data_IF_454070778051
#
_entry.id   IF_454070778051
#
_cell.length_a   1.000
_cell.length_b   1.000
_cell.length_c   1.000
_cell.angle_alpha   90.00
_cell.angle_beta   90.00
_cell.angle_gamma   90.00
#
_symmetry.space_group_name_H-M   'P 1'
#
loop_
_entity.id
_entity.type
_entity.pdbx_description
1 polymer ?
#
# COMPACT_ATOMS: atom_id res chain seq x y z
N UNK A 1 0.69 -21.82 19.13
CA UNK A 1 -0.28 -20.99 18.15
C UNK A 1 0.38 -19.38 17.56
N UNK A 2 -0.29 -18.90 16.61
CA UNK A 2 0.19 -17.41 16.24
C UNK A 2 -1.24 -16.92 15.93
N UNK A 3 -0.96 -15.58 16.41
CA UNK A 3 -2.68 -14.48 16.09
C UNK A 3 -1.99 -13.55 14.83
N UNK A 4 -2.98 -13.13 13.82
CA UNK A 4 -2.59 -12.59 12.93
C UNK A 4 -3.64 -11.31 13.28
N UNK A 5 -2.78 -10.14 13.50
CA UNK A 5 -3.32 -8.68 13.52
C UNK A 5 -2.87 -8.14 11.79
N UNK A 6 -4.36 -7.53 11.89
CA UNK A 6 -4.21 -6.30 10.21
C UNK A 6 -4.27 -5.27 11.01
N UNK A 7 -3.00 -4.40 10.33
CA UNK A 7 -2.39 -3.25 10.93
C UNK A 7 -3.20 -2.05 10.12
N UNK A 8 -3.40 -1.36 10.68
CA UNK A 8 -3.38 0.31 10.14
C UNK A 8 -2.10 1.05 9.86
N UNK A 9 -2.47 1.81 8.83
CA UNK A 9 -1.78 2.97 8.39
C UNK A 9 -2.18 3.94 9.38
N UNK A 10 -1.01 4.90 10.26
CA UNK A 10 -1.42 6.06 10.75
C UNK A 10 -2.01 7.28 10.22
N UNK A 11 -3.38 7.67 10.60
CA UNK A 11 -3.87 8.46 10.81
C UNK A 11 -3.27 9.82 9.69
N UNK A 12 -2.35 10.26 9.97
CA UNK A 12 -1.40 11.67 9.70
C UNK A 12 -1.10 11.00 8.44
N UNK A 13 0.13 10.27 8.57
CA UNK A 13 0.57 10.11 7.18
C UNK A 13 -0.44 9.10 5.80
N UNK A 14 -2.12 8.82 6.50
CA UNK A 14 -3.19 8.73 5.57
C UNK A 14 -3.22 10.40 5.23
N UNK A 15 -3.79 11.25 6.03
CA UNK A 15 -3.80 12.35 5.41
C UNK A 15 -2.86 12.86 4.76
N UNK A 16 -1.88 12.98 4.54
CA UNK A 16 -0.42 13.14 3.15
C UNK A 16 -0.70 12.52 2.16
N UNK A 17 -0.75 11.47 2.27
CA UNK A 17 -1.08 10.90 1.21
C UNK A 17 -2.38 11.10 0.40
N UNK A 18 -3.19 11.65 1.53
CA UNK A 18 -4.79 11.87 0.30
C UNK A 18 -4.58 12.86 -0.07
N UNK A 19 -4.00 14.08 0.45
CA UNK A 19 -3.41 15.37 0.41
C UNK A 19 -2.61 15.50 -1.19
N UNK A 20 -1.60 14.79 -0.77
CA UNK A 20 -0.38 14.22 -2.30
C UNK A 20 -0.94 13.88 -3.72
N UNK A 21 -2.22 12.70 -3.68
CA UNK A 21 -2.81 12.36 -4.07
C UNK A 21 -4.10 13.41 -4.78
N UNK A 22 -4.30 14.48 -3.65
CA UNK A 22 -5.38 15.49 -4.56
C UNK A 22 -6.90 14.30 -4.16
N UNK A 23 -6.64 13.70 -3.17
CA UNK A 23 -8.32 12.64 -3.20
C UNK A 23 -9.04 13.30 -2.25
N UNK A 24 -10.48 13.07 -2.12
CA UNK A 24 -11.24 13.99 -1.14
C UNK A 24 -11.31 12.19 0.10
N UNK A 25 -10.80 12.17 1.11
CA UNK A 25 -10.82 11.24 1.96
C UNK A 25 -12.41 10.55 2.11
N UNK A 26 -12.84 10.93 2.98
CA UNK A 26 -14.51 10.97 3.28
C UNK A 26 -15.64 10.65 1.80
N UNK A 27 -15.09 11.17 0.80
CA UNK A 27 -16.09 10.73 -0.31
C UNK A 27 -16.21 9.34 -0.51
N UNK A 28 -17.68 8.83 -0.71
CA UNK A 28 -17.74 7.68 -0.97
C UNK A 28 -17.80 7.10 -2.22
N UNK A 29 -17.35 5.65 -2.44
CA UNK A 29 -16.55 5.28 -3.32
C UNK A 29 -17.84 4.01 -3.05
N UNK A 30 -17.65 3.22 -4.77
CA UNK A 30 -17.88 2.04 -4.88
C UNK A 30 -16.85 1.49 -5.95
N UNK A 31 -16.48 0.40 -5.63
CA UNK A 31 -15.76 -0.31 -6.31
C UNK A 31 -15.80 -1.71 -7.52
N UNK A 32 -15.75 -2.45 -8.16
CA UNK A 32 -15.75 -3.30 -8.76
C UNK A 32 -14.76 -3.83 -9.35
N UNK A 33 -14.43 -5.14 -8.22
CA UNK A 33 -13.11 -6.24 -8.87
C UNK A 33 -13.63 -7.16 -9.91
N UNK A 34 -12.80 -6.58 -10.85
CA UNK A 34 -12.66 -7.11 -12.27
C UNK A 34 -11.90 -8.48 -12.35
N UNK A 35 -10.69 -8.93 -11.59
CA UNK A 35 -9.73 -9.51 -11.59
C UNK A 35 -10.24 -10.62 -10.45
N UNK A 36 -10.18 -11.88 -11.24
CA UNK A 36 -10.65 -13.34 -10.53
C UNK A 36 -9.50 -13.42 -9.77
N UNK A 37 -8.08 -13.33 -10.12
CA UNK A 37 -7.13 -13.42 -8.79
C UNK A 37 -6.81 -12.40 -8.18
N UNK A 38 -7.73 -11.76 -7.51
CA UNK A 38 -7.59 -10.84 -6.74
C UNK A 38 -7.39 -11.38 -4.94
N UNK A 39 -7.16 -11.03 -4.33
CA UNK A 39 -7.16 -11.07 -3.36
C UNK A 39 -8.81 -11.31 -2.60
N UNK A 40 -8.94 -12.24 -1.18
CA UNK A 40 -9.71 -11.97 -0.77
C UNK A 40 -10.71 -10.90 -0.50
N UNK A 41 -9.85 -9.84 0.15
CA UNK A 41 -10.05 -8.85 0.79
C UNK A 41 -10.07 -7.63 -0.30
N UNK A 42 -9.26 -7.55 -1.03
CA UNK A 42 -10.11 -6.66 -2.33
C UNK A 42 -11.57 -7.33 -3.49
N UNK A 43 -11.73 -8.22 -3.36
CA UNK A 43 -13.00 -8.72 -3.34
C UNK A 43 -14.25 -8.41 -2.90
N UNK A 44 -13.79 -8.53 -1.21
CA UNK A 44 -15.11 -7.66 -0.18
C UNK A 44 -14.92 -6.74 -0.14
N UNK A 45 -13.96 -5.89 -0.53
CA UNK A 45 -14.14 -4.36 -0.75
C UNK A 45 -14.78 -4.02 -1.98
N UNK A 46 -14.53 -4.83 -2.75
CA UNK A 46 -15.24 -4.55 -4.48
C UNK A 46 -17.31 -4.90 -3.94
N UNK A 47 -17.53 -5.79 -2.71
CA UNK A 47 -19.00 -5.71 -2.62
C UNK A 47 -19.56 -4.99 -1.45
N UNK A 48 -19.05 -3.39 -1.22
CA UNK A 48 -19.46 -2.59 -0.10
C UNK A 48 -18.87 -1.20 -0.43
N UNK A 49 -19.86 -0.30 0.14
CA UNK A 49 -19.44 1.18 0.20
C UNK A 49 -18.16 1.41 1.12
N UNK A 50 -17.20 2.04 0.38
CA UNK A 50 -15.93 2.40 1.38
C UNK A 50 -15.13 3.93 0.83
N UNK A 51 -14.51 4.76 1.55
CA UNK A 51 -14.02 5.61 1.42
C UNK A 51 -12.38 5.59 1.10
N UNK A 52 -11.91 6.53 -0.05
CA UNK A 52 -10.73 7.15 0.01
C UNK A 52 -9.49 6.73 1.28
N UNK A 53 -10.44 7.91 2.29
CA UNK A 53 -9.41 7.20 3.18
C UNK A 53 -9.79 5.51 4.43
N UNK A 54 -10.58 5.32 3.78
CA UNK A 54 -10.33 3.85 4.70
C UNK A 54 -9.69 2.79 3.52
N UNK A 55 -9.47 3.12 2.26
CA UNK A 55 -8.71 2.26 1.38
C UNK A 55 -7.45 2.09 1.97
N UNK A 56 -6.59 3.76 1.86
CA UNK A 56 -5.29 4.30 2.29
C UNK A 56 -5.16 3.60 3.71
N UNK A 57 -5.93 3.32 4.64
CA UNK A 57 -5.98 3.17 6.03
C UNK A 57 -5.65 1.93 6.32
N UNK A 58 -6.72 0.57 5.55
CA UNK A 58 -7.03 -1.03 6.15
C UNK A 58 -6.28 -1.78 5.23
N UNK A 59 -6.32 -1.16 3.60
CA UNK A 59 -6.02 -1.96 2.37
C UNK A 59 -5.12 -1.96 1.69
N UNK A 60 -4.31 -0.47 1.25
CA UNK A 60 -3.17 -0.14 0.50
C UNK A 60 -1.86 0.08 1.46
N UNK A 61 -0.85 -1.01 1.45
CA UNK A 61 0.51 -1.08 2.42
C UNK A 61 1.15 -0.09 1.28
N UNK A 62 1.21 1.13 1.05
CA UNK A 62 1.84 2.51 0.83
C UNK A 62 3.05 3.00 1.71
N UNK A 63 2.74 2.58 2.66
CA UNK A 63 4.57 2.68 3.65
C UNK A 63 5.27 1.42 3.63
N UNK A 64 5.07 0.50 2.88
CA UNK A 64 5.43 -0.93 2.92
C UNK A 64 7.01 -0.29 2.02
N UNK A 65 7.97 -1.43 2.04
CA UNK A 65 9.14 -1.14 1.01
C UNK A 65 9.04 -1.64 -0.31
N UNK A 66 9.35 -0.53 -1.05
CA UNK A 66 9.26 -0.18 -2.85
C UNK A 66 10.10 -1.40 -3.27
N UNK A 67 9.19 -2.60 -4.45
CA UNK A 67 10.03 -3.13 -5.48
C UNK A 67 10.59 -2.83 -6.61
N UNK A 68 11.68 -3.24 -7.16
CA UNK A 68 12.09 -3.11 -8.92
C UNK A 68 11.28 -2.61 -9.57
N UNK A 69 10.10 -3.68 -9.65
CA UNK A 69 9.05 -3.79 -10.61
C UNK A 69 8.10 -2.70 -10.29
N UNK A 70 7.44 -2.37 -9.01
CA UNK A 70 6.99 -0.72 -9.09
C UNK A 70 7.28 0.16 -9.20
N UNK A 71 9.21 0.53 -9.26
CA UNK A 71 9.71 1.36 -9.88
C UNK A 71 9.46 1.51 -11.99
N UNK A 72 9.46 0.59 -11.63
CA UNK A 72 8.78 0.14 -13.50
C UNK A 72 7.84 0.50 -13.96
N UNK A 73 6.61 -0.06 -13.27
CA UNK A 73 5.36 0.22 -13.03
C UNK A 73 4.98 1.50 -12.95
N UNK A 74 5.78 2.13 -12.05
CA UNK A 74 5.02 3.74 -11.68
C UNK A 74 5.54 4.20 -13.16
N UNK A 75 6.28 4.10 -13.45
CA UNK A 75 7.28 4.94 -15.03
C UNK A 75 6.42 5.26 -16.31
N UNK A 76 5.15 4.02 -16.08
CA UNK A 76 4.02 4.32 -16.96
C UNK A 76 2.91 5.79 -17.06
N UNK A 77 3.37 5.81 -15.44
CA UNK A 77 1.92 7.04 -15.22
C UNK A 77 2.92 8.86 -14.78
N UNK A 78 4.41 8.21 -15.26
CA UNK A 78 5.34 9.67 -15.29
C UNK A 78 5.38 10.39 -16.42
N UNK A 79 5.76 11.80 -16.20
CA UNK A 79 6.54 12.35 -17.43
C UNK A 79 7.92 11.59 -17.93
N UNK A 80 7.73 12.03 -19.40
CA UNK A 80 9.10 11.73 -20.07
C UNK A 80 10.80 11.65 -18.92
N UNK A 81 10.78 12.84 -18.56
CA UNK A 81 12.28 13.02 -17.93
C UNK A 81 12.41 11.97 -16.63
N UNK A 82 10.92 11.83 -15.42
CA UNK A 82 10.86 11.18 -14.42
C UNK A 82 10.66 9.92 -15.20
N UNK A 83 9.80 9.40 -16.22
CA UNK A 83 10.01 8.14 -16.30
C UNK A 83 11.38 7.14 -16.53
N UNK A 84 11.78 7.82 -17.68
CA UNK A 84 13.27 7.34 -17.76
C UNK A 84 14.19 7.62 -16.29
N UNK A 85 14.10 8.68 -15.64
CA UNK A 85 14.55 8.47 -13.97
C UNK A 85 14.17 6.94 -13.65
N UNK A 86 13.22 6.81 -13.36
CA UNK A 86 12.40 5.61 -12.22
C UNK A 86 12.95 4.56 -13.12
N UNK A 87 12.73 4.62 -14.82
CA UNK A 87 13.76 3.28 -15.18
C UNK A 87 15.36 2.73 -14.92
N UNK A 88 15.38 3.77 -14.87
CA UNK A 88 17.20 4.30 -14.36
C UNK A 88 17.54 3.76 -12.89
N UNK A 89 16.60 3.93 -12.22
CA UNK A 89 16.35 4.12 -10.46
C UNK A 89 16.31 2.41 -10.30
N UNK A 90 15.38 1.69 -10.90
CA UNK A 90 15.10 0.27 -10.91
C UNK A 90 16.00 -0.46 -11.73
N UNK A 91 17.05 0.28 -12.62
CA UNK A 91 17.78 -0.83 -13.04
C UNK A 91 19.09 -0.73 -12.33
N UNK A 92 19.63 0.28 -12.01
CA UNK A 92 20.80 0.81 -11.19
C UNK A 92 21.00 0.67 -9.70
N UNK A 93 22.24 0.47 -9.29
CA UNK A 93 22.54 0.55 -7.79
C UNK A 93 21.95 1.44 -7.02
N UNK A 94 21.41 2.54 -7.23
CA UNK A 94 20.84 3.98 -6.47
C UNK A 94 19.66 3.12 -6.10
N UNK A 95 18.64 2.26 -6.18
CA UNK A 95 17.68 1.31 -5.55
C UNK A 95 18.52 0.81 -4.26
N UNK A 96 19.48 0.01 -4.60
CA UNK A 96 19.90 -0.35 -3.03
C UNK A 96 20.23 0.54 -1.88
N UNK A 97 20.49 1.61 -2.01
CA UNK A 97 20.69 2.64 -1.84
C UNK A 97 19.44 3.24 -0.61
N UNK A 98 18.00 3.20 -1.43
CA UNK A 98 17.06 3.13 -0.94
C UNK A 98 16.35 2.37 -0.19
N UNK A 99 16.50 0.94 -0.68
CA UNK A 99 16.20 -0.40 0.40
C UNK A 99 17.00 0.15 1.49
N UNK A 100 18.39 0.21 1.26
CA UNK A 100 19.27 0.41 3.02
C UNK A 100 18.67 1.71 3.92
N UNK A 101 18.25 2.55 3.09
CA UNK A 101 17.69 3.63 3.85
C UNK A 101 16.14 3.38 4.38
N UNK A 102 15.86 2.07 4.10
CA UNK A 102 14.15 1.87 4.37
C UNK A 102 13.03 3.44 3.95
N UNK A 103 13.58 3.41 2.35
CA UNK A 103 12.39 4.14 1.56
C UNK A 103 10.94 3.27 1.73
N UNK A 104 9.86 4.24 1.48
CA UNK A 104 8.88 3.51 1.41
C UNK A 104 8.25 3.96 -0.08
N UNK A 105 7.02 2.92 -0.75
CA UNK A 105 6.47 3.28 -1.68
C UNK A 105 6.20 5.19 -1.79
N UNK A 106 5.54 5.62 -0.98
CA UNK A 106 5.29 7.04 -0.35
C UNK A 106 6.08 7.63 -0.71
N UNK A 107 7.41 7.50 -0.57
CA UNK A 107 8.46 8.18 -0.58
C UNK A 107 8.67 8.48 -2.13
N UNK A 108 8.99 7.54 -3.16
CA UNK A 108 9.31 7.50 -4.06
C UNK A 108 7.87 8.43 -4.87
N UNK A 109 7.02 8.04 -4.84
CA UNK A 109 5.80 9.16 -5.14
C UNK A 109 6.17 10.30 -5.45
N UNK A 110 6.60 10.62 -3.60
CA UNK A 110 7.39 12.35 -3.15
C UNK A 110 8.14 13.11 -4.38
N UNK A 111 9.45 11.48 -4.23
CA UNK A 111 10.49 12.10 -5.67
C UNK A 111 10.21 12.37 -6.40
N UNK A 112 9.34 11.66 -7.15
CA UNK A 112 9.08 12.13 -8.89
C UNK A 112 6.91 12.08 -9.11
N UNK A 113 6.89 13.75 -8.38
CA UNK A 113 5.85 14.45 -8.67
C UNK A 113 5.02 14.19 -9.70
N UNK A 114 5.37 13.91 -10.99
CA UNK A 114 5.14 14.14 -11.85
C UNK A 114 4.23 12.54 -12.30
N UNK A 115 4.29 11.69 -11.43
CA UNK A 115 4.16 10.21 -11.34
C UNK A 115 2.41 9.87 -10.34
N UNK A 116 1.44 10.81 -10.86
CA UNK A 116 0.33 10.55 -10.75
C UNK A 116 -1.02 9.39 -11.09
N UNK A 117 -0.78 8.53 -10.71
CA UNK A 117 -1.68 7.34 -11.01
C UNK A 117 -3.26 7.74 -10.22
N UNK A 118 -4.16 7.35 -10.94
CA UNK A 118 -5.41 7.24 -10.30
C UNK A 118 -5.14 6.40 -9.05
N UNK A 119 -6.66 6.07 -8.42
CA UNK A 119 -7.06 5.80 -7.17
C UNK A 119 -7.23 3.57 -7.60
N UNK A 120 -7.62 3.73 -9.11
CA UNK A 120 -7.61 2.16 -9.59
C UNK A 120 -6.62 1.86 -10.22
N UNK A 121 -5.54 2.87 -10.39
CA UNK A 121 -4.21 2.01 -10.98
C UNK A 121 -3.28 1.82 -9.54
N UNK A 122 -3.69 2.46 -8.36
CA UNK A 122 -2.71 2.50 -7.29
C UNK A 122 -3.04 0.85 -6.56
N UNK A 123 -4.26 0.42 -7.04
CA UNK A 123 -4.56 -1.20 -6.45
C UNK A 123 -4.09 -2.26 -7.37
N UNK A 124 -3.23 -1.71 -8.47
CA UNK A 124 -2.37 -2.68 -9.27
C UNK A 124 -0.85 -2.34 -9.16
N UNK A 125 -0.93 -1.14 -8.41
CA UNK A 125 0.69 -0.80 -8.20
C UNK A 125 1.04 -0.94 -6.80
N UNK A 126 0.23 -1.11 -6.01
CA UNK A 126 0.56 -1.00 -4.48
C UNK A 126 -0.20 -2.59 -4.28
N UNK A 127 1.02 -2.94 -3.10
CA UNK A 127 0.71 -4.51 -2.77
C UNK A 127 -0.98 -4.27 -1.45
N UNK A 128 -1.41 -5.38 -1.43
CA UNK A 128 -2.59 -5.23 -0.26
C UNK A 128 -1.63 -5.75 0.99
N UNK A 129 -2.95 -5.01 2.04
CA UNK A 129 -1.94 -4.98 3.22
C UNK A 129 -2.23 -6.34 3.92
N UNK A 130 -1.30 -7.03 4.54
CA UNK A 130 -0.90 -8.38 5.07
C UNK A 130 -1.26 -8.00 6.61
N UNK A 131 -1.72 -9.33 6.82
CA UNK A 131 -1.68 -9.98 8.42
C UNK A 131 0.01 -10.17 9.21
N UNK A 132 0.16 -9.00 10.46
CA UNK A 132 1.03 -9.68 10.58
C UNK A 132 1.29 -10.86 11.74
N UNK A 133 2.18 -11.64 11.89
CA UNK A 133 1.90 -12.98 12.54
C UNK A 133 2.59 -12.83 14.16
N UNK A 134 1.94 -12.47 15.45
CA UNK A 134 2.48 -12.83 16.29
C UNK A 134 2.87 -14.22 17.57
N UNK A 135 3.81 -14.77 17.67
CA UNK A 135 3.38 -15.82 18.65
C UNK A 135 2.74 -15.66 20.16
N UNK A 136 1.74 -17.03 20.17
CA UNK A 136 0.85 -16.39 21.42
C UNK A 136 1.78 -16.79 22.77
N UNK A 137 1.74 -15.95 23.65
CA UNK A 137 2.62 -15.56 24.82
C UNK A 137 2.54 -16.28 25.96
N UNK A 138 0.78 -16.66 25.66
CA UNK A 138 0.06 -17.78 26.69
C UNK A 138 -0.27 -18.81 26.91
N UNK A 139 -0.19 -19.43 27.61
CA UNK A 139 -1.07 -20.51 27.54
C UNK A 139 -2.36 -20.82 27.38
N UNK A 140 -3.00 -21.76 26.98
CA UNK A 140 -4.56 -22.08 26.61
C UNK A 140 -4.96 -22.76 27.81
N UNK A 141 -4.23 -23.41 28.29
CA UNK A 141 -4.81 -24.05 29.42
C UNK A 141 -5.18 -23.63 30.87
N UNK A 142 -4.21 -22.33 30.83
CA UNK A 142 -4.25 -21.28 32.27
C UNK A 142 -5.07 -20.00 31.56
N UNK A 143 -5.29 -19.66 30.57
CA UNK A 143 -6.09 -18.64 30.34
C UNK A 143 -6.94 -18.88 28.90
N UNK A 144 -7.37 -19.68 29.25
CA UNK A 144 -8.84 -20.49 27.99
C UNK A 144 -9.28 -18.96 27.76
N UNK A 145 -9.65 -18.88 26.30
CA UNK A 145 -10.11 -17.65 25.35
C UNK A 145 -9.91 -16.63 25.48
N UNK A 146 -8.50 -16.44 25.89
CA UNK A 146 -8.07 -14.91 25.58
C UNK A 146 -6.85 -15.09 25.53
N UNK A 147 -6.48 -14.39 24.15
CA UNK A 147 -4.81 -13.81 23.62
C UNK A 147 -4.21 -12.54 24.36
N UNK A 148 -3.40 -12.50 25.45
CA UNK A 148 -2.82 -11.57 26.14
C UNK A 148 -0.98 -11.93 25.48
#
# INVERSE_FOLDING_TARGET
DAVGLYPQNLPEEVDEALSWFGLEGDTPLSLTCVDETASARLHALGRQRTTARQIFTEVLDIFGKPSRSFCKALAKFASAPDADALKGLAAGERFKGLQDASASFFDIFKMFPSAKPSLAHLFGLLPAMKWRLYSIANSSDYVPGVIE
#
